data_IF_708979419244
#
_entry.id   IF_708979419244
#
_cell.length_a   1.000
_cell.length_b   1.000
_cell.length_c   1.000
_cell.angle_alpha   90.00
_cell.angle_beta   90.00
_cell.angle_gamma   90.00
#
_symmetry.space_group_name_H-M   'P 1'
#
loop_
_entity.id
_entity.type
_entity.pdbx_description
1 polymer ?
#
# COMPACT_ATOMS: atom_id res chain seq x y z
N UNK A 1 -24.34 9.91 -16.23
CA UNK A 1 -23.02 9.84 -15.35
C UNK A 1 -23.69 10.81 -14.35
N UNK A 2 -23.67 10.09 -13.22
CA UNK A 2 -24.55 10.03 -12.04
C UNK A 2 -23.52 12.07 -11.11
N UNK A 3 -24.32 12.55 -10.41
CA UNK A 3 -23.95 13.60 -9.59
C UNK A 3 -22.42 13.14 -9.24
N UNK A 4 -22.46 12.69 -8.18
CA UNK A 4 -20.72 11.78 -7.53
C UNK A 4 -19.85 11.58 -8.93
N UNK A 5 -20.19 10.74 -9.72
CA UNK A 5 -18.67 10.62 -10.91
C UNK A 5 -18.77 12.30 -11.56
N UNK A 6 -19.44 12.85 -12.09
CA UNK A 6 -19.63 14.26 -12.06
C UNK A 6 -18.06 14.49 -11.96
N UNK A 7 -18.81 15.38 -10.38
CA UNK A 7 -17.94 15.67 -9.35
C UNK A 7 -16.18 15.22 -9.15
N UNK A 8 -16.19 14.05 -9.20
CA UNK A 8 -14.97 13.33 -9.02
C UNK A 8 -13.98 13.29 -10.32
N UNK A 9 -15.07 13.50 -11.78
CA UNK A 9 -13.97 14.09 -12.77
C UNK A 9 -13.61 15.48 -12.63
N UNK A 10 -14.45 16.52 -12.78
CA UNK A 10 -14.36 17.45 -12.56
C UNK A 10 -12.90 17.77 -11.58
N UNK A 11 -13.28 17.57 -10.10
CA UNK A 11 -12.10 17.43 -9.10
C UNK A 11 -10.54 16.96 -9.32
N UNK A 12 -10.70 16.13 -10.27
CA UNK A 12 -9.45 14.83 -11.08
C UNK A 12 -9.20 15.98 -12.18
N UNK A 13 -9.54 16.33 -13.26
CA UNK A 13 -9.42 17.68 -14.05
C UNK A 13 -8.37 18.53 -13.57
N UNK A 14 -9.29 19.12 -12.42
CA UNK A 14 -8.79 20.69 -12.09
C UNK A 14 -7.30 20.39 -10.87
N UNK A 15 -7.48 19.09 -10.50
CA UNK A 15 -6.14 18.51 -10.01
C UNK A 15 -5.05 18.54 -10.72
N UNK A 16 -5.35 17.75 -12.01
CA UNK A 16 -4.36 17.70 -13.41
C UNK A 16 -3.74 19.20 -13.86
N UNK A 17 -4.35 20.00 -13.66
CA UNK A 17 -4.28 21.59 -14.43
C UNK A 17 -3.38 22.28 -13.06
N UNK A 18 -3.54 22.17 -11.69
CA UNK A 18 -3.15 23.16 -10.64
C UNK A 18 -2.44 22.18 -9.42
N UNK A 19 -2.04 23.27 -8.39
CA UNK A 19 -1.95 22.02 -7.42
C UNK A 19 -2.92 22.46 -6.34
N UNK A 20 -2.88 21.14 -5.58
CA UNK A 20 -4.08 20.90 -4.52
C UNK A 20 -4.65 22.10 -3.76
N UNK A 21 -3.86 22.94 -3.57
CA UNK A 21 -4.07 23.69 -2.62
C UNK A 21 -4.92 25.04 -3.67
N UNK A 22 -4.54 24.89 -4.76
CA UNK A 22 -5.83 25.70 -5.66
C UNK A 22 -6.50 25.46 -5.60
N UNK A 23 -7.21 24.05 -5.76
CA UNK A 23 -8.35 23.45 -6.23
C UNK A 23 -9.65 23.90 -5.08
N UNK A 24 -10.18 24.43 -4.78
CA UNK A 24 -11.35 24.93 -4.42
C UNK A 24 -12.79 24.01 -4.27
N UNK A 25 -13.54 23.74 -3.59
CA UNK A 25 -14.45 23.40 -3.91
C UNK A 25 -15.62 23.97 -4.40
N UNK A 26 -15.90 24.95 -4.53
CA UNK A 26 -16.83 26.18 -5.32
C UNK A 26 -16.11 25.84 -6.92
N UNK A 27 -15.22 26.11 -7.05
CA UNK A 27 -14.53 25.82 -8.50
C UNK A 27 -15.07 23.82 -9.30
N UNK A 28 -14.59 23.11 -8.02
CA UNK A 28 -15.49 22.05 -8.09
C UNK A 28 -17.09 21.69 -8.54
N UNK A 29 -17.56 22.36 -8.06
CA UNK A 29 -18.82 22.87 -7.87
C UNK A 29 -19.51 23.40 -9.52
N UNK A 30 -18.54 24.46 -10.04
CA UNK A 30 -18.54 24.73 -11.31
C UNK A 30 -18.43 24.43 -12.11
N UNK A 31 -17.25 23.42 -12.37
CA UNK A 31 -16.82 22.77 -12.97
C UNK A 31 -17.64 21.10 -13.69
N UNK A 32 -18.22 21.06 -12.46
CA UNK A 32 -19.34 19.63 -12.28
C UNK A 32 -20.75 20.63 -12.69
N UNK A 33 -21.10 21.09 -12.84
CA UNK A 33 -22.43 21.96 -12.71
C UNK A 33 -23.41 21.55 -11.50
N UNK A 34 -23.06 21.27 -10.58
CA UNK A 34 -23.39 21.42 -9.02
C UNK A 34 -23.82 22.01 -7.97
N UNK A 35 -24.54 21.95 -6.72
CA UNK A 35 -24.53 22.98 -6.24
C UNK A 35 -23.93 22.52 -4.73
N UNK A 36 -23.09 23.54 -4.13
CA UNK A 36 -22.30 22.94 -3.00
C UNK A 36 -22.86 22.12 -2.03
N UNK A 37 -24.24 21.91 -1.83
CA UNK A 37 -24.64 21.42 -0.68
C UNK A 37 -24.81 19.88 -1.41
N UNK A 38 -24.91 19.70 -2.58
CA UNK A 38 -24.67 18.18 -3.53
C UNK A 38 -23.15 17.37 -2.82
N UNK A 39 -22.52 18.45 -3.16
CA UNK A 39 -21.53 18.06 -2.72
C UNK A 39 -20.74 17.71 -1.46
N UNK A 40 -20.89 18.43 -0.73
CA UNK A 40 -20.95 18.08 1.01
C UNK A 40 -21.78 16.73 1.47
N UNK A 41 -22.86 16.71 0.88
CA UNK A 41 -23.82 15.88 1.04
C UNK A 41 -22.74 14.28 1.07
N UNK A 42 -22.52 14.59 -0.54
CA UNK A 42 -21.91 13.33 -0.60
C UNK A 42 -20.11 12.94 -0.09
N UNK A 43 -19.51 13.97 -0.57
CA UNK A 43 -18.44 14.04 0.41
C UNK A 43 -17.93 14.32 1.78
N UNK A 44 -19.00 15.31 2.59
CA UNK A 44 -18.39 15.77 3.91
C UNK A 44 -18.25 17.08 4.03
N UNK A 45 -16.50 16.53 2.96
CA UNK A 45 -15.86 17.98 2.70
C UNK A 45 -14.64 18.30 2.31
N UNK A 46 -13.89 18.96 1.72
CA UNK A 46 -12.68 18.88 0.97
C UNK A 46 -11.85 17.80 1.05
N UNK A 47 -11.38 17.16 2.13
CA UNK A 47 -10.42 15.86 2.63
C UNK A 47 -11.24 15.00 1.57
N UNK A 48 -12.53 14.64 2.37
CA UNK A 48 -13.14 13.46 1.56
C UNK A 48 -13.17 13.67 -0.07
N UNK A 49 -13.70 14.77 -0.33
CA UNK A 49 -13.87 14.77 -1.92
C UNK A 49 -12.23 14.46 -2.73
N UNK A 50 -11.53 14.66 -1.63
CA UNK A 50 -9.78 14.97 -2.46
C UNK A 50 -9.55 13.10 -2.03
N UNK A 51 -10.11 12.46 -1.29
CA UNK A 51 -9.87 10.79 -0.76
C UNK A 51 -10.27 10.39 -1.65
N UNK A 52 -12.17 10.59 -1.88
CA UNK A 52 -12.47 9.68 -2.64
C UNK A 52 -11.94 10.01 -4.58
N UNK A 53 -11.29 11.36 -4.70
CA UNK A 53 -10.74 11.45 -6.04
C UNK A 53 -9.25 10.44 -6.27
N UNK A 54 -8.47 10.17 -5.25
CA UNK A 54 -7.52 9.55 -4.81
C UNK A 54 -8.17 7.68 -5.16
N UNK A 55 -8.73 7.40 -4.46
CA UNK A 55 -9.79 6.08 -4.34
C UNK A 55 -10.39 5.77 -5.70
N UNK A 56 -10.80 6.79 -6.51
CA UNK A 56 -10.92 6.60 -7.67
C UNK A 56 -9.81 6.50 -8.80
N UNK A 57 -8.37 7.45 -8.74
CA UNK A 57 -6.89 7.47 -9.65
C UNK A 57 -6.44 6.17 -9.28
N UNK A 58 -6.80 5.65 -8.10
CA UNK A 58 -6.32 4.25 -7.51
C UNK A 58 -6.96 3.43 -7.74
N UNK A 59 -8.06 3.07 -8.17
CA UNK A 59 -8.63 1.55 -8.47
C UNK A 59 -8.15 0.87 -9.82
N UNK A 60 -7.83 1.30 -10.81
CA UNK A 60 -6.94 0.74 -11.62
C UNK A 60 -5.71 0.00 -11.39
N UNK A 61 -4.93 0.71 -10.53
CA UNK A 61 -3.87 0.48 -9.82
C UNK A 61 -4.03 -1.14 -8.59
N UNK A 62 -4.82 -0.52 -8.23
CA UNK A 62 -5.25 -1.71 -7.35
C UNK A 62 -6.07 -3.13 -7.92
N UNK A 63 -6.34 -2.71 -9.03
CA UNK A 63 -7.08 -3.75 -10.19
C UNK A 63 -6.06 -5.11 -10.33
N UNK A 64 -4.98 -3.97 -11.18
CA UNK A 64 -4.09 -4.81 -11.78
C UNK A 64 -3.21 -5.42 -10.19
N UNK A 65 -3.12 -5.20 -9.32
CA UNK A 65 -2.31 -6.03 -7.83
C UNK A 65 -2.94 -7.10 -7.24
N UNK A 66 -4.81 -6.65 -7.30
CA UNK A 66 -5.73 -7.89 -7.10
C UNK A 66 -5.58 -8.88 -8.09
N UNK A 67 -5.39 -8.54 -9.14
CA UNK A 67 -4.95 -9.96 -10.32
C UNK A 67 -3.85 -10.63 -10.58
N UNK A 68 -3.08 -10.08 -10.09
CA UNK A 68 -1.66 -10.80 -9.94
C UNK A 68 -1.75 -12.00 -9.42
N UNK A 69 -1.61 -13.12 -9.70
CA UNK A 69 -1.73 -14.32 -9.27
C UNK A 69 -0.89 -14.25 -8.36
N UNK A 70 0.00 -15.05 -7.38
CA UNK A 70 0.99 -15.26 -6.91
C UNK A 70 1.56 -16.36 -7.36
N UNK A 71 2.85 -15.68 -7.56
CA UNK A 71 4.13 -16.77 -7.72
C UNK A 71 4.71 -18.05 -7.22
N UNK A 72 5.60 -18.51 -7.44
CA UNK A 72 6.27 -19.60 -6.77
C UNK A 72 7.20 -18.82 -5.81
N UNK A 73 7.32 -17.81 -6.26
CA UNK A 73 8.63 -17.24 -5.25
C UNK A 73 8.21 -15.80 -4.61
N UNK A 74 7.78 -16.28 -3.92
CA UNK A 74 7.26 -14.53 -2.49
C UNK A 74 7.87 -13.52 -2.90
N UNK A 75 9.18 -13.84 -2.73
CA UNK A 75 10.04 -12.76 -2.90
C UNK A 75 10.37 -11.97 -3.71
N UNK A 76 10.13 -12.42 -5.04
CA UNK A 76 10.18 -11.97 -6.68
C UNK A 76 8.68 -11.43 -6.61
N UNK A 77 7.56 -11.94 -6.34
CA UNK A 77 6.36 -11.55 -6.05
C UNK A 77 6.70 -9.61 -5.65
N UNK A 78 7.35 -9.60 -4.06
CA UNK A 78 7.70 -8.25 -3.64
C UNK A 78 8.50 -7.23 -4.49
N UNK A 79 9.42 -8.11 -5.41
CA UNK A 79 9.88 -6.94 -6.09
C UNK A 79 8.90 -6.61 -6.97
N UNK A 80 8.76 -7.05 -8.23
CA UNK A 80 7.41 -7.18 -8.51
C UNK A 80 6.04 -6.07 -8.34
N UNK A 81 6.01 -6.51 -7.23
CA UNK A 81 4.83 -5.32 -6.72
C UNK A 81 5.64 -4.12 -5.97
N UNK A 82 7.04 -3.85 -6.26
CA UNK A 82 7.49 -2.68 -5.43
C UNK A 82 7.24 -1.96 -6.89
N UNK A 83 8.04 -2.41 -8.04
CA UNK A 83 8.47 -1.74 -9.81
C UNK A 83 7.07 -1.23 -9.71
N UNK A 84 5.92 -2.13 -9.51
CA UNK A 84 4.63 -1.66 -10.04
C UNK A 84 4.37 -0.87 -9.50
N UNK A 85 4.67 -0.29 -8.35
CA UNK A 85 3.94 0.77 -7.52
C UNK A 85 4.93 2.19 -8.06
N UNK A 86 6.44 1.93 -8.41
CA UNK A 86 6.67 2.91 -8.82
C UNK A 86 6.76 3.49 -10.06
N UNK A 87 6.43 2.05 -10.95
CA UNK A 87 5.71 2.62 -12.16
C UNK A 87 4.67 3.27 -12.58
N UNK A 88 3.78 3.09 -11.33
CA UNK A 88 2.57 3.94 -11.19
C UNK A 88 2.75 4.95 -10.41
N UNK A 89 2.88 5.44 -9.86
CA UNK A 89 3.70 6.62 -9.45
C UNK A 89 3.99 7.48 -10.11
N UNK A 90 5.06 6.77 -11.16
CA UNK A 90 5.67 8.06 -12.34
C UNK A 90 4.50 8.12 -13.52
N UNK A 91 3.83 7.38 -13.84
CA UNK A 91 3.08 7.13 -14.94
C UNK A 91 1.77 8.09 -14.63
N UNK A 92 1.30 8.14 -13.53
CA UNK A 92 0.70 8.83 -12.77
C UNK A 92 0.60 9.78 -11.46
N UNK A 93 1.47 10.88 -11.53
CA UNK A 93 2.42 11.96 -10.19
C UNK A 93 1.47 12.53 -9.70
N UNK A 94 0.64 13.07 -10.44
CA UNK A 94 -0.83 14.31 -9.68
C UNK A 94 -1.35 13.64 -8.85
N UNK A 95 -1.83 12.31 -9.22
CA UNK A 95 -2.61 11.08 -8.32
C UNK A 95 -1.91 10.80 -7.51
N UNK A 96 -0.62 10.82 -7.39
CA UNK A 96 0.61 9.94 -6.52
C UNK A 96 1.09 11.17 -5.37
N UNK A 97 0.83 11.87 -5.80
CA UNK A 97 1.25 13.39 -4.72
C UNK A 97 -0.11 13.78 -4.17
N UNK A 98 -1.07 13.63 -4.55
CA UNK A 98 -2.42 13.93 -3.51
C UNK A 98 -2.24 12.35 -2.84
N UNK A 99 -2.79 11.69 -2.65
CA UNK A 99 -2.52 10.29 -2.16
C UNK A 99 -1.70 10.46 -0.95
N UNK A 100 -0.18 11.16 -0.81
CA UNK A 100 0.05 11.33 -0.29
C UNK A 100 0.73 13.12 0.67
N UNK A 101 -0.25 13.80 0.44
CA UNK A 101 -1.03 15.39 0.58
C UNK A 101 -1.20 15.63 2.21
N UNK A 102 -0.32 16.22 2.36
CA UNK A 102 -1.11 16.85 4.06
C UNK A 102 -2.37 17.07 4.06
N UNK A 103 -2.99 17.51 3.40
CA UNK A 103 -4.98 17.91 3.04
C UNK A 103 -5.55 16.78 3.33
N UNK A 104 -4.85 15.27 2.72
CA UNK A 104 -5.58 14.07 3.30
C UNK A 104 -5.73 13.88 5.25
N UNK A 105 -6.34 13.69 5.77
CA UNK A 105 -6.35 13.74 7.56
C UNK A 105 -6.80 12.24 7.77
N UNK A 106 -6.64 11.38 6.93
CA UNK A 106 -6.83 9.93 6.86
C UNK A 106 -6.27 9.15 5.88
N UNK A 107 -5.67 8.41 6.03
CA UNK A 107 -5.02 7.13 4.42
C UNK A 107 -6.50 7.07 4.01
N UNK A 108 -6.80 6.93 2.13
CA UNK A 108 -7.47 7.16 1.38
C UNK A 108 -7.45 5.33 1.57
N UNK A 109 -8.96 4.84 1.26
CA UNK A 109 -8.83 3.38 0.91
C UNK A 109 -8.35 2.52 0.15
N UNK A 110 -7.54 3.15 -0.44
CA UNK A 110 -7.03 2.53 -1.74
C UNK A 110 -4.93 2.57 -1.16
N UNK A 111 -4.56 3.29 -0.18
CA UNK A 111 -3.64 3.49 0.85
C UNK A 111 -3.72 2.31 1.60
N UNK A 112 -4.59 1.73 2.07
CA UNK A 112 -5.03 0.58 3.28
C UNK A 112 -5.00 -0.71 2.15
N UNK A 113 -5.88 -0.72 1.05
CA UNK A 113 -6.14 -1.80 0.19
C UNK A 113 -4.35 -2.26 -0.33
N UNK A 114 -3.67 -1.24 -0.53
CA UNK A 114 -2.54 -1.90 -1.21
C UNK A 114 -1.09 -2.23 0.19
N UNK A 115 -1.13 -1.35 1.21
CA UNK A 115 -0.64 -1.99 2.57
C UNK A 115 -1.51 -3.26 2.82
N UNK A 116 -2.34 -3.90 2.85
CA UNK A 116 -2.96 -5.49 3.00
C UNK A 116 -2.14 -6.12 1.82
N UNK A 117 -2.37 -5.77 0.57
CA UNK A 117 -1.93 -6.38 -0.35
C UNK A 117 -0.18 -6.88 -0.26
N UNK A 118 0.59 -5.69 0.17
CA UNK A 118 1.76 -6.02 0.23
C UNK A 118 2.12 -7.01 1.87
N UNK A 119 1.15 -6.89 2.52
CA UNK A 119 1.33 -7.75 3.93
C UNK A 119 0.92 -9.00 3.87
N UNK A 120 0.10 -9.69 2.82
CA UNK A 120 -0.47 -10.56 2.46
C UNK A 120 0.85 -11.29 1.99
N UNK A 121 1.59 -10.43 0.58
CA UNK A 121 2.78 -11.23 0.19
C UNK A 121 4.15 -11.82 1.14
N UNK A 122 4.38 -10.75 2.48
CA UNK A 122 5.07 -10.98 3.34
C UNK A 122 5.07 -11.66 4.11
N UNK A 123 3.38 -12.23 4.56
CA UNK A 123 3.06 -13.55 5.21
C UNK A 123 3.39 -14.40 4.49
N UNK A 124 3.54 -14.94 3.28
CA UNK A 124 4.14 -15.99 2.12
C UNK A 124 5.52 -15.81 2.50
N UNK A 125 6.30 -14.39 2.58
CA UNK A 125 7.51 -14.95 2.92
C UNK A 125 7.81 -15.47 4.02
N UNK A 126 7.03 -15.04 5.12
CA UNK A 126 7.02 -15.53 6.48
C UNK A 126 6.85 -17.03 6.67
N UNK A 127 5.49 -17.49 6.00
CA UNK A 127 5.37 -18.77 5.87
C UNK A 127 6.65 -20.15 5.52
N UNK A 128 7.30 -19.02 4.07
CA UNK A 128 8.12 -20.14 3.64
C UNK A 128 9.78 -19.68 4.73
N UNK A 129 9.62 -19.29 5.49
CA UNK A 129 10.90 -18.97 6.26
C UNK A 129 11.79 -18.10 5.75
N UNK A 130 11.38 -17.19 4.99
CA UNK A 130 12.28 -15.79 4.01
C UNK A 130 12.36 -15.04 5.22
N UNK A 131 11.70 -14.52 5.83
CA UNK A 131 11.47 -12.62 6.71
C UNK A 131 12.54 -13.48 7.77
N UNK A 132 13.54 -12.12 8.18
CA UNK A 132 14.26 -12.08 9.00
C UNK A 132 13.19 -11.04 10.43
N UNK A 133 12.69 -10.57 10.17
CA UNK A 133 11.60 -9.64 11.00
C UNK A 133 10.02 -10.16 10.78
N UNK A 134 9.44 -9.31 11.77
CA UNK A 134 7.98 -9.94 11.85
C UNK A 134 7.46 -9.10 10.71
N UNK A 135 6.40 -9.59 9.60
CA UNK A 135 5.60 -9.14 8.57
C UNK A 135 5.14 -7.76 8.39
N UNK A 136 4.53 -7.46 9.99
CA UNK A 136 3.67 -6.21 10.21
C UNK A 136 4.80 -5.23 9.84
N UNK A 137 6.12 -5.53 10.35
CA UNK A 137 7.50 -4.67 10.27
C UNK A 137 7.89 -4.42 9.12
N UNK A 138 8.19 -5.36 7.97
CA UNK A 138 9.14 -5.57 6.75
C UNK A 138 7.83 -4.48 6.11
N UNK A 139 6.56 -5.00 6.61
CA UNK A 139 5.40 -4.06 5.92
C UNK A 139 5.69 -2.89 5.16
N UNK A 140 5.95 -2.22 6.65
CA UNK A 140 5.90 -0.62 7.13
C UNK A 140 7.55 -0.29 6.27
N UNK A 141 8.74 -1.14 6.97
CA UNK A 141 9.50 -0.89 6.20
C UNK A 141 9.73 -0.41 4.29
N UNK A 142 9.32 -1.49 3.54
CA UNK A 142 9.42 -1.47 2.50
C UNK A 142 8.03 -0.76 1.99
N UNK A 143 7.29 -0.45 2.70
CA UNK A 143 6.42 0.68 2.41
C UNK A 143 7.15 2.20 2.63
N UNK A 144 7.01 2.21 3.51
CA UNK A 144 7.90 3.74 3.66
C UNK A 144 9.62 3.90 2.79
N UNK A 145 10.11 2.80 2.60
CA UNK A 145 11.16 3.15 1.42
C UNK A 145 10.76 2.97 0.49
N UNK A 146 9.74 2.17 -0.47
CA UNK A 146 9.47 2.45 -2.07
C UNK A 146 7.98 3.86 -1.97
N UNK A 147 7.57 4.27 -1.20
CA UNK A 147 6.67 5.59 -1.14
C UNK A 147 7.90 6.34 -1.08
N UNK A 148 9.00 6.54 -0.31
CA UNK A 148 9.95 7.69 -0.12
C UNK A 148 10.53 7.45 -1.40
N UNK A 149 11.04 6.60 -2.08
CA UNK A 149 11.68 6.60 -3.36
C UNK A 149 10.87 7.36 -4.50
N UNK A 150 9.75 6.51 -4.72
CA UNK A 150 8.62 7.14 -5.67
C UNK A 150 8.39 8.66 -5.73
N UNK A 151 8.34 9.44 -4.10
CA UNK A 151 8.08 10.91 -4.07
C UNK A 151 9.12 11.63 -4.71
N UNK A 152 10.43 10.72 -3.88
CA UNK A 152 12.02 11.71 -4.32
C UNK A 152 11.87 11.71 -6.01
N UNK A 153 11.86 10.49 -6.29
CA UNK A 153 11.61 10.30 -7.61
C UNK A 153 10.78 11.44 -8.70
N UNK A 154 9.90 11.51 -8.18
CA UNK A 154 8.33 12.39 -8.72
C UNK A 154 8.80 14.31 -8.03
N UNK A 155 9.67 14.48 -7.03
CA UNK A 155 9.46 15.78 -6.37
C UNK A 155 11.13 16.25 -6.84
N UNK A 156 12.05 15.56 -7.02
CA UNK A 156 13.34 16.29 -7.40
C UNK A 156 14.02 15.24 -8.02
N UNK A 157 13.50 14.92 -9.54
CA UNK A 157 14.45 13.78 -10.67
C UNK A 157 15.93 14.14 -10.43
N UNK A 158 16.15 15.83 -10.55
CA UNK A 158 17.75 16.03 -10.82
C UNK A 158 18.64 15.56 -9.70
N UNK A 159 17.70 15.43 -8.14
CA UNK A 159 18.71 14.95 -7.05
C UNK A 159 19.30 13.23 -7.51
N UNK A 160 18.21 12.51 -8.29
CA UNK A 160 18.02 11.01 -8.49
C UNK A 160 18.49 11.05 -10.40
N UNK A 161 19.88 10.87 -10.69
CA UNK A 161 19.71 11.02 -11.89
C UNK A 161 20.40 10.10 -12.52
N UNK A 162 20.27 8.41 -11.72
CA UNK A 162 20.68 7.43 -11.74
C UNK A 162 18.56 6.28 -12.02
N UNK A 163 18.96 5.95 -13.18
CA UNK A 163 17.65 5.50 -13.62
C UNK A 163 17.72 4.23 -12.55
N UNK A 164 18.72 3.40 -12.26
CA UNK A 164 18.57 1.93 -11.49
C UNK A 164 18.14 2.38 -9.79
N UNK A 165 18.26 3.47 -9.68
CA UNK A 165 17.70 3.81 -8.26
C UNK A 165 16.56 3.28 -7.40
N UNK A 166 15.66 2.96 -8.02
CA UNK A 166 14.50 2.68 -7.48
C UNK A 166 14.72 1.10 -6.97
N UNK A 167 15.55 0.36 -8.32
CA UNK A 167 15.73 -0.98 -8.12
C UNK A 167 16.59 -1.38 -7.31
N UNK A 168 18.03 -0.78 -6.96
CA UNK A 168 19.14 -0.77 -6.09
C UNK A 168 18.40 -0.53 -4.67
N UNK A 169 17.65 0.18 -4.00
CA UNK A 169 16.62 0.50 -3.06
C UNK A 169 16.22 -0.53 -2.55
N UNK A 170 15.74 -0.55 -3.44
CA UNK A 170 14.29 -2.60 -3.43
C UNK A 170 15.05 -3.64 -3.61
N UNK A 171 16.31 -3.88 -3.57
CA UNK A 171 17.23 -4.85 -3.48
C UNK A 171 17.93 -4.73 -1.69
N UNK A 172 18.15 -3.45 -2.05
CA UNK A 172 18.95 -3.50 -0.47
C UNK A 172 17.82 -3.74 0.55
N UNK A 173 16.79 -3.01 0.37
CA UNK A 173 15.54 -3.07 1.37
C UNK A 173 15.48 -4.74 1.64
N UNK A 174 14.65 -5.21 0.44
CA UNK A 174 14.53 -7.06 0.41
C UNK A 174 15.51 -8.02 0.66
N UNK A 175 17.18 -7.46 0.16
CA UNK A 175 17.59 -8.57 0.76
C UNK A 175 18.47 -8.07 2.23
N UNK A 176 18.12 -7.38 2.83
CA UNK A 176 17.78 -6.72 4.62
C UNK A 176 16.92 -7.71 5.51
N UNK A 177 15.70 -7.45 4.59
CA UNK A 177 14.45 -8.45 5.06
C UNK A 177 14.16 -10.00 4.88
N UNK A 178 15.04 -10.51 3.94
CA UNK A 178 14.96 -11.38 3.18
C UNK A 178 16.37 -12.41 3.49
N UNK A 179 16.10 -13.95 3.91
CA UNK A 179 16.89 -14.38 3.50
C UNK A 179 16.81 -16.25 2.78
N UNK A 180 17.61 -16.40 2.29
CA UNK A 180 17.58 -18.38 1.96
C UNK A 180 17.07 -18.89 3.59
N UNK A 181 16.09 -20.00 2.43
CA UNK A 181 14.42 -20.77 3.47
C UNK A 181 15.87 -21.95 4.18
N UNK A 182 16.74 -21.34 5.44
CA UNK A 182 17.55 -22.12 6.17
C UNK A 182 16.62 -22.63 7.68
N UNK A 183 16.72 -23.86 8.32
CA UNK A 183 16.02 -24.09 8.99
C UNK A 183 16.92 -23.71 10.86
N UNK A 184 16.48 -23.08 11.37
CA UNK A 184 18.13 -22.23 12.50
C UNK A 184 17.30 -22.35 13.70
N UNK A 185 18.04 -22.77 15.06
CA UNK A 185 17.65 -22.49 16.08
C UNK A 185 17.77 -20.95 17.05
N UNK A 186 18.29 -19.90 15.88
CA UNK A 186 18.77 -18.26 16.73
C UNK A 186 17.47 -17.47 16.28
N UNK A 187 16.55 -17.87 15.59
CA UNK A 187 15.58 -17.15 15.74
C UNK A 187 14.70 -16.29 16.51
N UNK A 188 14.45 -15.06 16.85
CA UNK A 188 14.54 -14.73 18.33
C UNK A 188 13.06 -15.10 17.77
N UNK A 189 12.35 -14.75 19.25
CA UNK A 189 11.18 -14.72 19.70
C UNK A 189 10.10 -14.77 18.86
N UNK A 190 10.22 -13.38 18.21
CA UNK A 190 9.06 -12.20 17.34
C UNK A 190 8.86 -13.58 15.94
N UNK A 191 10.28 -13.62 15.24
CA UNK A 191 10.41 -14.09 13.97
C UNK A 191 9.85 -15.10 14.09
N UNK A 192 10.07 -16.44 14.81
CA UNK A 192 9.25 -17.52 15.47
C UNK A 192 7.78 -17.61 15.48
N UNK A 193 7.48 -16.75 16.23
CA UNK A 193 6.16 -16.42 16.77
C UNK A 193 5.64 -16.38 15.10
N UNK A 194 5.73 -15.40 14.65
CA UNK A 194 5.10 -14.56 13.24
C UNK A 194 5.51 -15.88 11.89
N UNK A 195 6.31 -16.34 11.61
CA UNK A 195 6.98 -17.43 11.02
C UNK A 195 5.49 -18.70 11.16
N UNK A 196 5.59 -19.45 12.62
CA UNK A 196 4.27 -20.01 13.27
C UNK A 196 3.14 -19.64 12.90
N UNK A 197 2.59 -18.92 13.33
CA UNK A 197 1.44 -17.54 12.70
C UNK A 197 0.97 -17.71 11.31
N UNK A 198 1.74 -17.50 10.13
CA UNK A 198 1.84 -17.61 8.74
C UNK A 198 1.56 -18.89 8.35
N UNK A 199 2.25 -19.61 8.79
CA UNK A 199 2.31 -21.20 8.66
C UNK A 199 1.15 -21.61 8.75
N UNK A 200 0.48 -21.52 10.19
CA UNK A 200 -1.05 -22.19 10.50
C UNK A 200 -1.85 -21.33 10.02
N UNK A 201 -1.61 -20.19 9.41
CA UNK A 201 -2.81 -19.54 8.53
C UNK A 201 -2.87 -20.09 6.94
N UNK A 202 -1.73 -20.64 6.52
CA UNK A 202 -1.74 -21.19 5.20
C UNK A 202 -2.17 -22.40 4.99
N UNK A 203 -2.03 -23.48 6.43
CA UNK A 203 -2.34 -24.66 6.44
C UNK A 203 -2.66 -24.89 7.92
N UNK A 204 -3.65 -24.47 7.86
CA UNK A 204 -4.40 -24.77 9.17
C UNK A 204 -4.62 -26.22 9.78
N UNK A 205 -3.79 -26.09 10.98
CA UNK A 205 -3.87 -27.83 11.52
C UNK A 205 -5.38 -28.68 11.61
N UNK A 206 -5.32 -29.70 11.49
CA UNK A 206 -6.48 -30.08 11.75
C UNK A 206 -6.92 -30.61 13.34
N UNK A 207 -6.25 -30.43 14.16
CA UNK A 207 -6.36 -30.97 15.33
C UNK A 207 -7.15 -29.79 16.37
N UNK A 208 -7.22 -28.74 15.91
CA UNK A 208 -7.99 -27.73 16.89
C UNK A 208 -9.07 -27.28 16.29
N UNK A 209 -9.96 -26.94 17.90
CA UNK A 209 -11.21 -26.36 17.45
C UNK A 209 -11.04 -24.54 17.22
N UNK A 210 -12.32 -24.39 16.68
CA UNK A 210 -11.91 -22.98 16.15
C UNK A 210 -11.50 -22.09 16.58
N UNK A 211 -12.29 -22.39 18.56
CA UNK A 211 -11.69 -21.54 19.67
C UNK A 211 -10.17 -21.05 19.76
N UNK A 212 -9.50 -22.73 20.01
CA UNK A 212 -8.13 -22.87 20.31
C UNK A 212 -7.36 -22.07 19.09
N UNK A 213 -7.84 -22.27 17.89
CA UNK A 213 -7.05 -21.95 16.85
C UNK A 213 -7.07 -20.37 16.72
N UNK A 214 -8.06 -19.69 17.60
CA UNK A 214 -8.30 -18.45 17.32
C UNK A 214 -7.18 -17.87 18.77
N UNK A 215 -7.23 -18.59 19.74
CA UNK A 215 -6.63 -18.48 20.74
C UNK A 215 -5.43 -18.49 20.39
N UNK A 216 -4.71 -19.79 19.79
CA UNK A 216 -3.01 -19.42 19.38
C UNK A 216 -2.51 -18.33 18.78
N UNK A 217 -3.62 -17.96 17.87
CA UNK A 217 -3.65 -17.29 16.97
C UNK A 217 -3.16 -15.80 17.36
N UNK A 218 -4.17 -15.37 18.16
CA UNK A 218 -3.69 -14.33 19.33
C UNK A 218 -2.74 -14.30 20.42
N UNK A 219 -2.05 -15.35 20.65
CA UNK A 219 -0.59 -15.82 21.59
C UNK A 219 0.44 -15.33 20.49
N UNK A 220 0.76 -15.90 18.94
CA UNK A 220 1.55 -16.01 18.62
C UNK A 220 1.74 -14.31 17.71
N UNK A 221 0.32 -13.65 17.66
CA UNK A 221 0.41 -12.36 16.97
C UNK A 221 1.05 -11.48 18.13
N UNK A 222 0.61 -11.60 19.63
CA UNK A 222 1.17 -10.88 20.70
C UNK A 222 2.59 -11.15 21.06
N UNK A 223 3.49 -12.04 21.06
CA UNK A 223 4.66 -12.64 20.76
C UNK A 223 5.30 -12.29 19.35
N UNK A 224 4.76 -11.57 18.49
CA UNK A 224 5.37 -11.00 17.18
C UNK A 224 5.44 -9.65 17.27
N UNK A 225 5.07 -8.88 18.09
CA UNK A 225 4.80 -7.49 18.12
C UNK A 225 6.02 -6.96 19.47
N UNK A 226 6.51 -7.84 19.99
CA UNK A 226 7.49 -7.65 21.12
C UNK A 226 7.25 -7.05 22.53
#
# INVERSE_FOLDING_TARGET
MDAREKILEAAAGLLAEAPVADVSTRAVCEAAGVGAPMLYRLFGDKAGLLAAVVDRGFEQYLVSKRTARPGDDPVQDLKNGWDNHTRFALEHPNHYRLMYSPELTAPPAAAQEAHALLHGILERCAAAGRLTVPPALATRMIMSANVGAALSLLTRPEQYPDPGFSARLRDAVIDALTRPAEPREQDGIPVAAATLAARLRAVPPPAFTAVESALLQQWLDKLSEG
#
